data_IF_449219257455
#
_entry.id   IF_449219257455
#
_cell.length_a   1.000
_cell.length_b   1.000
_cell.length_c   1.000
_cell.angle_alpha   90.00
_cell.angle_beta   90.00
_cell.angle_gamma   90.00
#
_symmetry.space_group_name_H-M   'P 1'
#
loop_
_entity.id
_entity.type
_entity.pdbx_description
1 polymer ?
#
# COMPACT_ATOMS: atom_id res chain seq x y z
N UNK A 1 23.33 -3.39 -2.75
CA UNK A 1 22.14 -3.97 -2.04
C UNK A 1 21.54 -3.72 -1.07
N UNK A 2 21.49 -2.85 -0.03
CA UNK A 2 21.13 -2.22 1.03
C UNK A 2 19.45 -1.69 0.24
N UNK A 3 19.34 -0.85 -0.52
CA UNK A 3 18.14 -0.24 -0.98
C UNK A 3 17.50 -1.00 -1.71
N UNK A 4 17.91 -2.11 -2.44
CA UNK A 4 16.86 -2.95 -2.77
C UNK A 4 16.23 -3.76 -2.39
N UNK A 5 16.83 -4.06 -1.22
CA UNK A 5 15.90 -4.55 0.11
C UNK A 5 14.97 -3.53 0.69
N UNK A 6 15.42 -2.32 0.53
CA UNK A 6 14.78 -1.59 1.86
C UNK A 6 13.11 -1.10 0.78
N UNK A 7 13.73 -0.95 -0.76
CA UNK A 7 12.02 -0.69 -1.92
C UNK A 7 11.42 -1.88 -1.81
N UNK A 8 12.14 -2.84 -1.78
CA UNK A 8 11.56 -3.66 -1.83
C UNK A 8 10.45 -4.15 -0.54
N UNK A 9 11.03 -3.75 0.60
CA UNK A 9 9.86 -3.75 1.66
C UNK A 9 8.82 -2.68 2.15
N UNK A 10 8.98 -1.55 1.37
CA UNK A 10 7.94 -0.96 0.79
C UNK A 10 7.26 -0.95 -0.24
N UNK A 11 7.61 -1.62 -1.33
CA UNK A 11 6.94 -2.48 -2.03
C UNK A 11 5.61 -3.72 -1.38
N UNK A 12 6.43 -4.57 -0.53
CA UNK A 12 5.34 -5.45 0.59
C UNK A 12 4.49 -4.87 1.34
N UNK A 13 5.23 -3.78 1.74
CA UNK A 13 4.13 -3.02 3.07
C UNK A 13 3.25 -2.74 1.98
N UNK A 14 3.40 -2.07 0.95
CA UNK A 14 2.04 -0.97 0.04
C UNK A 14 1.33 -2.19 -0.27
N UNK A 15 2.03 -3.20 -1.05
CA UNK A 15 1.19 -4.45 -1.68
C UNK A 15 -0.15 -4.46 -0.82
N UNK A 16 0.35 -5.34 1.00
CA UNK A 16 -0.03 -5.94 1.91
C UNK A 16 -1.24 -4.56 2.00
N UNK A 17 -1.08 -3.54 2.58
CA UNK A 17 -2.00 -2.36 2.29
C UNK A 17 -3.31 -2.03 1.37
N UNK A 18 -2.80 -2.26 -0.29
CA UNK A 18 -3.30 -2.33 -1.23
C UNK A 18 -4.61 -3.25 -0.82
N UNK A 19 -3.96 -4.83 -0.84
CA UNK A 19 -4.97 -5.65 -0.27
C UNK A 19 -6.29 -5.43 0.61
N UNK A 20 -5.61 -4.85 1.69
CA UNK A 20 -6.53 -4.65 2.44
C UNK A 20 -7.72 -3.55 2.13
N UNK A 21 -7.09 -2.79 1.50
CA UNK A 21 -8.20 -1.61 1.23
C UNK A 21 -8.92 -2.49 -0.17
N UNK A 22 -8.48 -3.22 -0.92
CA UNK A 22 -9.39 -3.83 -1.71
C UNK A 22 -10.47 -4.76 -0.73
N UNK A 23 -10.19 -5.09 -0.03
CA UNK A 23 -11.00 -5.92 0.77
C UNK A 23 -12.28 -5.64 1.03
N UNK A 24 -11.63 -4.91 1.96
CA UNK A 24 -12.53 -4.14 2.64
C UNK A 24 -13.64 -3.04 1.89
N UNK A 25 -13.25 -2.70 0.93
CA UNK A 25 -13.82 -1.22 0.28
C UNK A 25 -14.90 -2.04 -0.85
N UNK A 26 -14.52 -2.99 -1.38
CA UNK A 26 -15.52 -4.18 -2.60
C UNK A 26 -15.87 -5.25 -2.05
N UNK A 27 -15.42 -5.81 -0.50
CA UNK A 27 -15.51 -6.83 -0.50
C UNK A 27 -15.05 -8.27 -1.22
N UNK A 28 -14.16 -8.28 -1.60
CA UNK A 28 -13.58 -8.90 -2.45
C UNK A 28 -12.30 -9.55 -2.13
N UNK A 29 -13.17 -10.91 -1.74
CA UNK A 29 -12.08 -12.10 -1.52
C UNK A 29 -10.94 -12.22 -2.38
N UNK A 30 -9.83 -12.33 -1.46
CA UNK A 30 -8.69 -12.12 -2.13
C UNK A 30 -7.94 -12.73 -3.32
N UNK A 31 -8.45 -14.16 -2.86
CA UNK A 31 -8.71 -15.08 -4.40
C UNK A 31 -9.74 -14.84 -5.74
N UNK A 32 -10.78 -14.18 -5.80
CA UNK A 32 -11.62 -13.89 -6.74
C UNK A 32 -10.90 -12.64 -7.65
N UNK A 33 -10.16 -11.54 -7.50
CA UNK A 33 -9.21 -10.45 -7.44
C UNK A 33 -8.38 -10.67 -8.64
N UNK A 34 -7.68 -11.84 -8.79
CA UNK A 34 -6.80 -12.09 -9.78
C UNK A 34 -7.84 -12.63 -10.64
N UNK A 35 -8.67 -13.22 -10.98
CA UNK A 35 -9.20 -13.52 -12.19
C UNK A 35 -9.97 -12.61 -12.88
N UNK A 36 -10.36 -11.36 -12.39
CA UNK A 36 -10.76 -10.29 -13.25
C UNK A 36 -9.46 -9.13 -13.49
N UNK A 37 -8.81 -9.21 -14.88
CA UNK A 37 -7.53 -8.29 -15.27
C UNK A 37 -7.86 -6.91 -14.74
N UNK A 38 -9.89 -6.09 -14.98
CA UNK A 38 -9.65 -4.86 -14.12
C UNK A 38 -9.28 -4.52 -13.02
N UNK A 39 -9.53 -5.41 -11.79
CA UNK A 39 -9.32 -5.46 -10.38
C UNK A 39 -7.56 -5.35 -9.96
N UNK A 40 -6.82 -6.76 -11.06
CA UNK A 40 -5.56 -6.79 -10.93
C UNK A 40 -4.64 -5.41 -11.12
N UNK A 41 -4.88 -4.79 -12.70
CA UNK A 41 -4.94 -3.09 -12.95
C UNK A 41 -4.89 -2.13 -12.02
N UNK A 42 -6.11 -2.45 -11.08
CA UNK A 42 -6.38 -1.25 -10.35
C UNK A 42 -5.50 -1.45 -8.86
N UNK A 43 -5.33 -2.55 -8.61
CA UNK A 43 -4.12 -2.67 -7.30
C UNK A 43 -3.09 -2.83 -7.64
N UNK A 44 -2.54 -2.65 -8.96
CA UNK A 44 -1.24 -2.66 -9.51
C UNK A 44 -1.05 -1.07 -9.29
N UNK A 45 -2.20 0.01 -9.71
CA UNK A 45 -2.03 1.43 -9.26
C UNK A 45 -2.01 1.87 -7.97
N UNK A 46 -3.23 1.42 -7.43
CA UNK A 46 -3.37 1.49 -6.33
C UNK A 46 -1.57 1.04 -5.01
N UNK A 47 -1.32 0.00 -5.49
CA UNK A 47 0.10 -0.44 -4.54
C UNK A 47 0.73 0.50 -5.24
N UNK A 48 1.43 1.15 -6.19
CA UNK A 48 2.04 1.74 -7.04
C UNK A 48 2.13 3.29 -5.94
N UNK A 49 0.86 3.99 -6.20
CA UNK A 49 0.50 4.73 -5.36
C UNK A 49 0.99 5.06 -3.24
N UNK A 50 0.33 3.69 -3.16
CA UNK A 50 0.75 3.58 -1.64
C UNK A 50 2.63 3.21 -1.57
N UNK A 51 2.97 2.95 -2.80
CA UNK A 51 4.58 3.20 -2.35
C UNK A 51 5.31 4.35 -2.50
N UNK A 52 4.97 5.38 -3.59
CA UNK A 52 5.68 6.17 -4.11
C UNK A 52 5.57 7.33 -3.29
N UNK A 53 4.42 7.59 -2.06
CA UNK A 53 4.48 8.32 -0.92
C UNK A 53 5.95 8.39 0.16
N UNK A 54 5.82 6.64 0.39
CA UNK A 54 6.84 6.56 1.17
C UNK A 54 8.62 6.40 0.70
N UNK A 55 8.72 6.62 -0.81
CA UNK A 55 9.79 6.27 -1.46
C UNK A 55 10.24 7.76 -1.92
N UNK A 56 9.39 8.53 -1.61
CA UNK A 56 9.69 9.89 -1.83
C UNK A 56 10.22 11.01 -0.73
N UNK A 57 9.94 10.59 0.67
CA UNK A 57 10.10 10.62 2.00
C UNK A 57 11.66 10.03 2.29
N UNK A 58 12.19 8.76 1.71
CA UNK A 58 13.20 7.85 1.55
C UNK A 58 14.48 8.65 0.83
N UNK A 59 13.89 9.33 -0.09
CA UNK A 59 14.88 10.20 -0.69
C UNK A 59 14.79 11.48 0.21
N UNK A 60 14.24 12.25 0.36
CA UNK A 60 13.87 13.75 0.57
C UNK A 60 14.78 13.62 2.48
N UNK A 61 14.21 12.75 3.15
CA UNK A 61 15.35 12.57 4.35
C UNK A 61 15.92 11.52 4.63
N UNK A 62 17.24 11.70 4.14
CA UNK A 62 18.19 11.44 4.14
C UNK A 62 19.09 9.96 4.05
N UNK A 63 17.92 9.43 3.29
CA UNK A 63 17.63 7.73 3.05
C UNK A 63 17.94 7.33 4.49
N UNK A 64 17.05 7.91 5.46
CA UNK A 64 16.96 6.99 6.83
C UNK A 64 15.36 6.14 6.89
N UNK A 65 15.56 4.82 6.59
CA UNK A 65 14.83 3.86 6.42
C UNK A 65 13.37 4.16 7.44
N UNK A 66 13.91 4.47 8.33
CA UNK A 66 13.06 4.10 9.68
C UNK A 66 11.98 5.34 9.66
N UNK A 67 12.45 6.79 9.31
CA UNK A 67 11.80 7.77 8.86
C UNK A 67 10.68 8.11 7.71
N UNK A 68 10.97 6.75 6.58
CA UNK A 68 10.28 6.81 5.47
C UNK A 68 9.28 5.83 6.00
N UNK A 69 9.61 5.19 6.77
CA UNK A 69 7.99 4.75 7.06
C UNK A 69 6.73 5.50 7.63
N UNK A 70 7.49 6.09 8.25
CA UNK A 70 6.08 7.74 8.53
C UNK A 70 5.26 7.89 7.28
N UNK A 71 5.60 7.85 5.91
CA UNK A 71 4.80 8.25 4.77
C UNK A 71 3.76 7.07 4.37
N UNK A 72 3.58 5.83 5.12
CA UNK A 72 2.99 5.00 5.50
C UNK A 72 1.65 5.09 6.28
N UNK A 73 1.58 6.32 7.57
CA UNK A 73 1.13 7.13 8.43
C UNK A 73 -0.26 7.31 7.64
N UNK A 74 -0.11 8.14 6.69
CA UNK A 74 -1.21 8.59 5.86
C UNK A 74 -2.18 7.61 5.16
N UNK A 75 -1.29 6.72 4.47
CA UNK A 75 -2.55 5.44 3.97
C UNK A 75 -2.77 4.63 4.69
N UNK A 76 -2.32 4.20 6.10
CA UNK A 76 -2.96 3.20 6.81
C UNK A 76 -3.87 4.38 7.71
N UNK A 77 -3.78 5.41 7.47
CA UNK A 77 -5.32 6.33 8.33
C UNK A 77 -6.28 6.11 7.35
N UNK A 78 -5.96 6.74 6.10
CA UNK A 78 -7.50 6.03 5.13
C UNK A 78 -7.42 5.00 4.91
N UNK A 79 -6.61 3.48 4.87
CA UNK A 79 -7.32 2.06 4.71
C UNK A 79 -8.39 2.25 6.39
N UNK A 80 -7.70 2.66 7.85
CA UNK A 80 -8.45 2.13 8.88
C UNK A 80 -9.44 2.75 8.67
N UNK A 81 -9.85 4.63 7.71
CA UNK A 81 -11.01 5.06 8.06
C UNK A 81 -12.57 4.29 7.06
N UNK A 82 -11.66 3.34 6.33
CA UNK A 82 -12.60 2.99 5.27
C UNK A 82 -12.97 1.46 5.69
N UNK A 83 -12.02 0.49 6.56
CA UNK A 83 -12.81 -0.62 7.45
C UNK A 83 -13.72 0.07 8.21
N UNK A 84 -13.60 1.18 8.95
CA UNK A 84 -14.60 1.63 9.85
C UNK A 84 -15.89 2.05 8.92
N UNK A 85 -15.71 2.69 7.93
CA UNK A 85 -17.16 2.75 7.51
C UNK A 85 -17.92 1.50 6.82
N UNK A 86 -16.92 0.50 6.33
CA UNK A 86 -17.37 -0.72 5.65
C UNK A 86 -18.09 -1.55 6.98
N UNK A 87 -17.91 -1.14 8.27
CA UNK A 87 -18.80 -2.65 9.54
C UNK A 87 -19.25 -1.57 9.73
N UNK A 88 -20.24 -0.59 9.94
CA UNK A 88 -20.98 0.21 10.53
C UNK A 88 -22.75 0.04 9.71
#
# INVERSE_FOLDING_TARGET
MKKYKEFFFFFLIAFLLSNLFFYFEEGIQTFKFYTNLSEVVMLIFITFFFTAFPIILFYGWKKSFLKSLLGFIPIVGFVFFIILENTH
#
